data_IF_055647906232
#
_entry.id   IF_055647906232
#
_cell.length_a   1.000
_cell.length_b   1.000
_cell.length_c   1.000
_cell.angle_alpha   90.00
_cell.angle_beta   90.00
_cell.angle_gamma   90.00
#
_symmetry.space_group_name_H-M   'P 1'
#
loop_
_entity.id
_entity.type
_entity.pdbx_description
1 polymer ?
#
# COMPACT_ATOMS: atom_id res chain seq x y z
N UNK A 1 12.17 25.00 -22.63
CA UNK A 1 11.04 24.79 -22.31
C UNK A 1 10.52 26.05 -21.34
N UNK A 2 9.37 26.31 -22.05
CA UNK A 2 9.24 27.81 -21.09
C UNK A 2 8.06 26.86 -19.76
N UNK A 3 7.82 27.75 -18.80
CA UNK A 3 6.96 27.17 -17.97
C UNK A 3 5.57 27.09 -18.25
N UNK A 4 5.07 27.71 -18.86
CA UNK A 4 3.82 28.13 -19.29
C UNK A 4 3.53 26.20 -20.47
N UNK A 5 4.23 26.14 -20.54
CA UNK A 5 4.00 24.60 -21.94
C UNK A 5 4.45 23.35 -20.77
N UNK A 6 5.21 23.57 -19.79
CA UNK A 6 5.67 22.34 -18.85
C UNK A 6 3.79 22.25 -18.05
N UNK A 7 3.58 23.38 -17.91
CA UNK A 7 2.14 23.27 -16.81
C UNK A 7 1.09 22.86 -17.64
N UNK A 8 0.88 23.44 -18.76
CA UNK A 8 0.26 23.02 -19.90
C UNK A 8 -0.03 21.05 -20.03
N UNK A 9 1.22 20.76 -20.14
CA UNK A 9 1.47 19.68 -20.02
C UNK A 9 0.92 18.70 -19.08
N UNK A 10 1.45 19.25 -17.91
CA UNK A 10 1.32 18.41 -16.82
C UNK A 10 -0.72 18.29 -16.42
N UNK A 11 -0.85 19.64 -16.58
CA UNK A 11 -2.33 19.25 -16.64
C UNK A 11 -3.62 18.67 -17.49
N UNK A 12 -2.95 18.39 -18.85
CA UNK A 12 -3.41 17.49 -19.74
C UNK A 12 -3.48 15.72 -19.31
N UNK A 13 -2.01 15.67 -19.16
CA UNK A 13 -1.83 14.58 -18.53
C UNK A 13 -2.59 13.97 -17.49
N UNK A 14 -3.35 15.23 -16.03
CA UNK A 14 -3.85 15.23 -15.34
C UNK A 14 -5.53 14.93 -15.77
N UNK A 15 -5.52 15.61 -16.58
CA UNK A 15 -7.57 15.40 -17.44
C UNK A 15 -7.63 13.99 -17.83
N UNK A 16 -6.28 13.31 -18.77
CA UNK A 16 -6.57 12.88 -19.19
C UNK A 16 -6.77 11.06 -18.26
N UNK A 17 -5.91 11.30 -16.99
CA UNK A 17 -5.83 10.22 -16.38
C UNK A 17 -4.58 9.87 -16.36
N UNK A 18 -3.42 10.10 -17.03
CA UNK A 18 -1.72 9.89 -17.48
C UNK A 18 -1.28 9.63 -15.83
N UNK A 19 -1.87 11.24 -15.17
CA UNK A 19 -1.03 11.33 -14.15
C UNK A 19 -2.26 11.02 -13.15
N UNK A 20 -2.33 10.60 -11.87
CA UNK A 20 -3.50 9.84 -11.20
C UNK A 20 -3.33 11.02 -10.34
N UNK A 21 -2.45 11.10 -9.62
CA UNK A 21 -1.78 11.79 -8.52
C UNK A 21 -0.38 12.18 -8.04
N UNK A 22 -0.16 12.71 -6.69
CA UNK A 22 1.10 13.16 -6.54
C UNK A 22 1.19 12.92 -4.98
N UNK A 23 2.57 12.41 -4.70
CA UNK A 23 2.93 11.34 -3.53
C UNK A 23 4.19 11.82 -3.42
N UNK A 24 4.55 11.93 -2.01
CA UNK A 24 5.93 12.27 -1.44
C UNK A 24 6.41 11.44 -0.63
N UNK A 25 7.70 10.64 -0.82
CA UNK A 25 8.10 9.65 -0.51
C UNK A 25 8.61 10.19 1.15
N UNK A 26 8.37 9.60 2.44
CA UNK A 26 8.64 10.35 3.53
C UNK A 26 9.32 8.86 4.58
N UNK A 27 10.48 9.14 4.74
CA UNK A 27 11.26 8.45 5.57
C UNK A 27 10.69 8.60 7.13
N UNK A 28 9.68 7.83 7.55
CA UNK A 28 8.82 7.99 8.80
C UNK A 28 9.63 8.27 9.83
N UNK A 29 10.92 6.98 9.84
CA UNK A 29 11.56 6.69 11.30
C UNK A 29 12.83 8.27 11.20
N UNK A 30 12.99 8.99 10.45
CA UNK A 30 13.63 9.59 10.33
C UNK A 30 13.31 10.79 10.35
N UNK A 31 11.55 11.37 10.55
CA UNK A 31 10.74 12.17 11.00
C UNK A 31 10.22 12.28 12.52
N UNK A 32 10.56 10.69 13.23
CA UNK A 32 10.28 10.82 13.89
C UNK A 32 8.66 10.14 14.36
N UNK A 33 7.88 9.48 13.43
CA UNK A 33 6.64 9.22 13.43
C UNK A 33 6.53 8.10 13.32
N UNK A 34 5.71 7.09 14.31
CA UNK A 34 5.50 5.62 13.97
C UNK A 34 4.80 5.35 13.24
N UNK A 35 4.94 4.52 12.24
CA UNK A 35 4.08 4.20 10.99
C UNK A 35 4.40 2.90 10.66
N UNK A 36 3.35 1.99 10.97
CA UNK A 36 3.14 0.43 10.28
C UNK A 36 2.62 0.37 9.24
N UNK A 37 3.52 -0.36 8.27
CA UNK A 37 2.93 -0.76 7.46
C UNK A 37 2.87 -2.13 6.90
N UNK A 38 1.52 -2.86 6.02
CA UNK A 38 1.48 -4.11 6.36
C UNK A 38 1.06 -4.30 4.97
N UNK A 39 1.40 -5.09 4.22
CA UNK A 39 0.96 -6.19 3.35
C UNK A 39 0.05 -7.32 3.29
N UNK A 40 -1.08 -7.06 2.79
CA UNK A 40 -2.18 -8.17 2.91
C UNK A 40 -2.40 -8.93 1.87
N UNK A 41 -1.98 -10.39 1.84
CA UNK A 41 -2.74 -11.21 0.98
C UNK A 41 -4.18 -11.88 1.18
N UNK A 42 -4.78 -11.38 0.15
CA UNK A 42 -6.20 -11.84 0.63
C UNK A 42 -6.87 -12.76 -0.28
N UNK A 43 -7.42 -13.77 -0.24
CA UNK A 43 -7.97 -14.99 -1.18
C UNK A 43 -9.65 -14.28 -0.75
N UNK A 44 -10.28 -14.42 -2.61
CA UNK A 44 -11.63 -13.94 -2.04
C UNK A 44 -12.51 -15.09 -3.33
N UNK A 45 -13.72 -15.05 -3.13
CA UNK A 45 -14.56 -15.42 -3.97
C UNK A 45 -15.13 -14.62 -5.43
N UNK A 46 -14.81 -15.04 -6.48
CA UNK A 46 -14.78 -13.93 -7.40
C UNK A 46 -16.36 -13.85 -7.20
N UNK A 47 -16.93 -12.52 -7.50
CA UNK A 47 -18.32 -12.55 -7.95
C UNK A 47 -18.99 -13.00 -9.37
N UNK A 48 -20.09 -13.71 -9.29
CA UNK A 48 -20.51 -13.93 -10.90
C UNK A 48 -20.87 -12.79 -11.58
N UNK A 49 -20.01 -12.65 -12.72
CA UNK A 49 -20.32 -11.69 -13.55
C UNK A 49 -19.42 -10.85 -13.57
N UNK A 50 -18.85 -10.49 -12.10
CA UNK A 50 -18.11 -9.10 -11.45
C UNK A 50 -16.71 -9.27 -11.53
N UNK A 51 -16.46 -10.73 -11.70
CA UNK A 51 -14.80 -11.30 -11.32
C UNK A 51 -14.54 -10.61 -9.65
N UNK A 52 -13.22 -9.67 -9.55
CA UNK A 52 -12.65 -9.45 -8.44
C UNK A 52 -13.21 -7.72 -8.21
N UNK A 53 -13.77 -7.40 -8.98
CA UNK A 53 -13.70 -5.70 -8.73
C UNK A 53 -14.52 -5.16 -7.84
N UNK A 54 -15.58 -5.95 -7.77
CA UNK A 54 -16.51 -5.02 -6.57
C UNK A 54 -16.25 -5.49 -5.44
N UNK A 55 -15.47 -6.61 -4.87
CA UNK A 55 -14.68 -6.30 -3.51
C UNK A 55 -13.60 -5.70 -3.18
N UNK A 56 -12.81 -5.58 -4.57
CA UNK A 56 -11.63 -4.62 -4.63
C UNK A 56 -11.93 -3.22 -4.32
N UNK A 57 -13.69 -3.25 -5.08
CA UNK A 57 -14.29 -1.37 -4.29
C UNK A 57 -14.21 -1.46 -3.25
N UNK A 58 -14.86 -2.01 -2.89
CA UNK A 58 -14.98 -2.18 -1.39
C UNK A 58 -13.70 -1.97 -0.10
N UNK A 59 -12.83 -2.91 -0.64
CA UNK A 59 -11.92 -2.66 -0.12
C UNK A 59 -11.00 -1.26 -0.22
N UNK A 60 -10.92 -1.02 -1.67
CA UNK A 60 -10.36 0.25 -1.31
C UNK A 60 -11.17 1.70 -1.02
N UNK A 61 -12.11 1.70 -0.68
CA UNK A 61 -13.17 2.72 -0.23
C UNK A 61 -12.34 2.70 1.76
N UNK A 62 -11.87 2.09 2.18
CA UNK A 62 -11.31 2.15 3.59
C UNK A 62 -10.31 2.86 3.51
N UNK A 63 -10.51 3.90 4.40
CA UNK A 63 -9.73 5.14 4.66
C UNK A 63 -8.06 4.81 4.62
N UNK A 64 -7.95 3.53 5.68
CA UNK A 64 -6.89 3.21 6.18
C UNK A 64 -5.95 2.52 5.01
N UNK A 65 -6.51 2.15 3.44
CA UNK A 65 -6.44 1.02 2.94
C UNK A 65 -5.46 2.24 1.91
N UNK A 66 -4.31 1.71 1.78
CA UNK A 66 -3.06 2.48 1.14
C UNK A 66 -3.24 2.16 -0.59
N UNK A 67 -2.85 0.91 -1.14
CA UNK A 67 -3.04 0.13 -2.64
C UNK A 67 -3.90 -1.09 -2.16
N UNK A 68 -4.58 -1.50 -3.64
CA UNK A 68 -4.93 -2.23 -3.81
C UNK A 68 -4.28 -3.14 -5.27
N UNK A 69 -3.78 -4.30 -5.27
CA UNK A 69 -3.60 -4.99 -6.34
C UNK A 69 -4.34 -6.02 -6.52
N UNK A 70 -4.61 -6.50 -8.11
CA UNK A 70 -5.11 -7.72 -8.35
C UNK A 70 -3.72 -8.34 -8.49
N UNK A 71 -3.17 -9.81 -8.22
CA UNK A 71 -2.40 -10.37 -8.20
C UNK A 71 -2.90 -11.67 -9.13
N UNK A 72 -1.66 -12.61 -10.03
CA UNK A 72 -1.24 -13.53 -10.06
C UNK A 72 -0.51 -14.42 -10.01
N UNK A 73 -1.10 -15.14 -9.09
CA UNK A 73 -0.11 -15.71 -8.04
C UNK A 73 -0.84 -16.69 -7.07
N UNK A 74 -0.39 -16.74 -5.69
CA UNK A 74 -0.54 -17.77 -5.06
C UNK A 74 -2.30 -17.16 -3.83
N UNK A 75 -2.42 -15.87 -4.26
CA UNK A 75 -3.78 -14.85 -3.82
C UNK A 75 -4.35 -14.22 -4.33
N UNK A 76 -5.57 -13.58 -4.35
CA UNK A 76 -5.75 -12.74 -5.32
C UNK A 76 -5.58 -11.12 -5.31
N UNK A 77 -5.59 -11.15 -3.94
CA UNK A 77 -5.67 -9.13 -3.81
C UNK A 77 -4.48 -8.96 -2.82
N UNK A 78 -3.45 -8.09 -3.30
CA UNK A 78 -2.60 -7.49 -2.32
C UNK A 78 -3.33 -5.79 -1.49
N UNK A 79 -3.64 -6.11 -0.09
CA UNK A 79 -3.33 -4.71 0.35
C UNK A 79 -2.73 -4.26 0.75
N UNK A 80 -2.35 -2.66 0.77
CA UNK A 80 -1.48 -2.71 1.69
C UNK A 80 -2.37 -1.46 2.43
N UNK A 81 -1.66 -1.62 3.83
CA UNK A 81 -2.44 -0.19 4.67
C UNK A 81 -0.96 0.34 5.97
N UNK A 82 -1.62 1.14 6.36
CA UNK A 82 -0.77 1.90 7.08
C UNK A 82 -1.63 2.16 7.99
N UNK A 83 -0.95 1.92 9.96
CA UNK A 83 -1.31 2.19 11.19
C UNK A 83 -0.67 3.14 11.61
N UNK A 84 -0.81 3.55 12.72
CA UNK A 84 0.36 4.05 13.86
C UNK A 84 0.60 2.74 14.87
N UNK A 85 0.42 1.74 15.18
CA UNK A 85 0.70 0.42 15.48
C UNK A 85 0.66 -0.99 15.15
N UNK A 86 0.97 -2.30 15.12
CA UNK A 86 0.67 -3.33 15.04
C UNK A 86 -0.82 -3.47 15.06
N UNK A 87 -1.62 -3.47 16.66
CA UNK A 87 -2.66 -3.64 17.50
C UNK A 87 -3.75 -2.71 16.20
N UNK A 88 -3.41 -1.75 15.52
CA UNK A 88 -4.44 -0.81 14.82
C UNK A 88 -4.64 -1.62 13.13
N UNK A 89 -3.45 -1.93 13.10
CA UNK A 89 -3.60 -2.84 11.56
C UNK A 89 -4.01 -3.93 11.94
N UNK A 90 -4.03 -4.71 12.39
CA UNK A 90 -4.24 -6.30 12.96
C UNK A 90 -6.20 -6.26 13.25
N UNK A 91 -6.32 -5.18 14.03
CA UNK A 91 -8.06 -4.85 14.09
C UNK A 91 -8.78 -4.10 13.17
N UNK A 92 -8.13 -3.66 11.97
CA UNK A 92 -8.97 -3.32 11.17
C UNK A 92 -9.18 -5.02 10.23
N UNK A 93 -7.73 -5.54 9.88
CA UNK A 93 -7.89 -7.08 9.14
C UNK A 93 -8.88 -7.95 9.96
N UNK A 94 -9.26 -7.84 11.16
CA UNK A 94 -9.99 -8.85 12.06
C UNK A 94 -11.67 -7.74 11.80
N UNK A 95 -12.01 -6.45 11.98
CA UNK A 95 -12.96 -6.35 12.31
C UNK A 95 -13.97 -5.38 11.28
N UNK A 96 -12.48 -5.30 10.42
CA UNK A 96 -13.14 -4.71 8.74
C UNK A 96 -12.83 -5.72 7.26
N UNK A 97 -11.79 -6.22 7.16
CA UNK A 97 -10.99 -7.28 5.83
C UNK A 97 -11.85 -8.39 6.17
N UNK A 98 -11.41 -9.07 7.05
CA UNK A 98 -11.92 -10.51 7.36
C UNK A 98 -13.60 -10.36 7.38
N UNK A 99 -14.21 -9.72 7.68
CA UNK A 99 -15.58 -9.61 7.69
C UNK A 99 -16.31 -9.84 6.49
N UNK A 100 -16.13 -8.84 5.26
CA UNK A 100 -16.55 -9.14 4.17
C UNK A 100 -16.65 -10.52 3.60
N UNK A 101 -18.36 -10.52 2.74
CA UNK A 101 -18.70 -12.27 2.39
C UNK A 101 -17.28 -12.42 1.76
N UNK A 102 -16.78 -11.71 0.81
CA UNK A 102 -15.96 -12.76 -0.39
C UNK A 102 -14.87 -12.73 0.17
N UNK A 103 -14.15 -12.55 1.36
CA UNK A 103 -13.29 -12.87 1.41
C UNK A 103 -13.10 -14.21 2.21
N UNK A 104 -12.50 -14.99 1.41
CA UNK A 104 -11.95 -16.38 2.20
C UNK A 104 -10.74 -16.74 3.27
N UNK A 105 -9.90 -16.09 3.64
CA UNK A 105 -8.81 -16.04 4.20
C UNK A 105 -7.97 -14.35 3.64
N UNK A 106 -7.02 -14.14 5.28
CA UNK A 106 -5.88 -12.88 4.76
C UNK A 106 -4.44 -13.71 5.55
N UNK A 107 -3.51 -12.99 5.03
CA UNK A 107 -2.30 -13.16 5.41
C UNK A 107 -1.47 -11.95 5.90
N UNK A 108 -1.39 -11.38 6.60
CA UNK A 108 -0.70 -10.34 7.13
C UNK A 108 0.79 -10.08 7.26
N UNK A 109 1.35 -9.16 5.96
CA UNK A 109 2.77 -9.23 6.58
C UNK A 109 2.97 -7.82 6.78
N UNK A 110 4.03 -7.60 7.44
CA UNK A 110 4.22 -6.40 8.46
C UNK A 110 5.82 -5.96 7.50
N UNK A 111 5.77 -4.27 7.17
CA UNK A 111 7.24 -4.27 6.82
C UNK A 111 8.03 -3.88 7.79
N UNK A 112 9.34 -4.37 7.93
CA UNK A 112 9.98 -4.10 9.16
C UNK A 112 10.84 -2.70 8.80
N UNK A 113 11.59 -2.67 7.61
CA UNK A 113 12.44 -1.86 6.99
C UNK A 113 12.22 -1.63 5.35
N UNK A 114 12.50 -0.76 4.66
CA UNK A 114 12.29 -0.18 3.39
C UNK A 114 13.85 -0.02 3.23
N UNK A 115 14.71 -0.86 2.20
CA UNK A 115 15.94 -0.51 1.48
C UNK A 115 15.94 0.50 0.76
N UNK A 116 14.67 0.17 -0.08
CA UNK A 116 14.27 0.85 -1.41
C UNK A 116 13.22 1.29 -1.92
N UNK A 117 12.56 2.22 -2.00
CA UNK A 117 11.19 2.45 -2.31
C UNK A 117 10.95 3.70 -3.40
N UNK A 118 9.95 2.78 -4.23
CA UNK A 118 9.77 4.17 -5.38
C UNK A 118 11.00 4.42 -6.34
N UNK A 119 12.16 3.83 -6.40
CA UNK A 119 13.13 4.01 -6.76
C UNK A 119 14.09 4.79 -6.44
N UNK A 120 14.13 5.18 -4.99
CA UNK A 120 14.82 5.71 -4.26
C UNK A 120 15.27 4.69 -2.98
N UNK A 121 16.98 4.96 -2.43
CA UNK A 121 17.24 4.38 -1.96
C UNK A 121 17.21 4.85 -0.46
N UNK A 122 16.46 4.23 0.49
CA UNK A 122 16.35 4.71 2.42
C UNK A 122 17.22 4.25 2.99
N UNK A 123 18.20 3.22 2.90
CA UNK A 123 18.53 3.29 3.96
C UNK A 123 19.98 4.27 4.34
N UNK A 124 20.19 4.76 5.44
CA UNK A 124 21.93 5.55 5.74
C UNK A 124 22.41 4.38 5.93
N UNK A 125 23.80 4.69 5.01
CA UNK A 125 25.02 3.92 5.21
C UNK A 125 25.85 3.95 6.42
N UNK A 126 25.48 5.06 6.79
CA UNK A 126 26.48 5.26 7.86
C UNK A 126 25.68 4.91 9.38
N UNK A 127 24.53 4.08 9.75
CA UNK A 127 24.24 3.00 10.48
C UNK A 127 23.73 1.91 9.65
N UNK A 128 24.15 0.78 10.47
CA UNK A 128 23.94 -0.64 10.59
C UNK A 128 22.59 -1.15 10.64
N UNK A 129 21.98 -2.14 10.03
CA UNK A 129 20.82 -2.67 10.60
C UNK A 129 20.91 -3.88 12.39
N UNK A 130 19.90 -3.74 12.91
CA UNK A 130 20.37 -4.44 13.95
C UNK A 130 20.43 -5.71 14.27
N UNK A 131 19.67 -6.09 12.94
CA UNK A 131 19.74 -7.61 12.56
C UNK A 131 21.40 -7.94 12.17
N UNK A 132 21.89 -6.94 11.34
CA UNK A 132 23.47 -7.38 11.24
C UNK A 132 24.15 -7.00 11.99
N UNK A 133 24.10 -6.35 12.89
CA UNK A 133 24.60 -6.09 14.58
C UNK A 133 24.91 -7.52 14.98
N UNK A 134 23.83 -7.95 14.93
CA UNK A 134 23.43 -9.44 15.57
C UNK A 134 23.89 -10.78 15.59
N UNK A 135 24.34 -10.61 14.53
CA UNK A 135 24.99 -12.31 13.49
C UNK A 135 26.10 -11.98 13.78
#
# INVERSE_FOLDING_TARGET
>A
VDEASVVNELQKMEEEHIICGYHTLIDWDKAGIEKVTAMIEVRVTPQRGMGFDKVAERIYNYPEVNAVYLISGGFDLMVTLEGKTLREVSSFVTNKLSTLDQVLSTKTNFILKKYKDHGTVMVDNSKKDEREMMA
#
